data_IF_806894496500
#
_entry.id   IF_806894496500
#
_cell.length_a   1.000
_cell.length_b   1.000
_cell.length_c   1.000
_cell.angle_alpha   90.00
_cell.angle_beta   90.00
_cell.angle_gamma   90.00
#
_symmetry.space_group_name_H-M   'P 1'
#
loop_
_entity.id
_entity.type
_entity.pdbx_description
1 polymer ?
#
# COMPACT_ATOMS: atom_id res chain seq x y z
N UNK A 1 -20.95 -3.31 -7.34
CA UNK A 1 -20.73 -4.86 -7.79
C UNK A 1 -20.82 -6.24 -6.49
N UNK A 2 -22.06 -6.32 -7.05
CA UNK A 2 -22.62 -7.23 -5.63
C UNK A 2 -21.98 -8.35 -6.40
N UNK A 3 -21.91 -9.46 -7.17
CA UNK A 3 -21.81 -10.58 -7.57
C UNK A 3 -20.49 -11.47 -6.96
N UNK A 4 -19.35 -10.67 -5.88
CA UNK A 4 -18.17 -11.00 -5.80
C UNK A 4 -18.86 -11.74 -4.25
N UNK A 5 -19.59 -10.21 -3.48
CA UNK A 5 -20.24 -10.93 -2.37
C UNK A 5 -21.35 -11.88 -2.15
N UNK A 6 -21.71 -12.27 -3.00
CA UNK A 6 -22.94 -13.10 -3.76
C UNK A 6 -22.41 -14.62 -3.52
N UNK A 7 -21.62 -14.70 -4.12
CA UNK A 7 -20.07 -15.78 -4.77
C UNK A 7 -19.70 -16.16 -3.40
N UNK A 8 -19.08 -15.32 -2.38
CA UNK A 8 -18.54 -15.36 -1.52
C UNK A 8 -19.36 -15.72 -0.45
N UNK A 9 -20.51 -15.34 0.04
CA UNK A 9 -21.81 -15.78 0.79
C UNK A 9 -22.14 -17.18 0.49
N UNK A 10 -22.16 -17.26 -0.67
CA UNK A 10 -22.95 -19.00 -0.68
C UNK A 10 -21.72 -19.99 -0.93
N UNK A 11 -20.60 -20.30 -1.04
CA UNK A 11 -19.71 -20.84 -0.96
C UNK A 11 -19.32 -20.99 0.64
N UNK A 12 -19.19 -19.71 1.25
CA UNK A 12 -19.17 -20.17 2.90
C UNK A 12 -20.06 -20.61 3.57
N UNK A 13 -21.23 -20.14 3.16
CA UNK A 13 -22.88 -21.08 3.76
C UNK A 13 -22.38 -22.16 3.19
N UNK A 14 -22.01 -23.16 1.85
CA UNK A 14 -21.76 -24.44 1.53
C UNK A 14 -21.17 -25.45 2.75
N UNK A 15 -20.01 -24.66 3.05
CA UNK A 15 -18.67 -24.30 4.02
C UNK A 15 -19.29 -25.30 5.36
N UNK A 16 -20.29 -23.68 6.24
CA UNK A 16 -20.90 -24.25 7.20
C UNK A 16 -21.62 -25.04 7.09
N UNK A 17 -23.07 -25.28 6.17
CA UNK A 17 -23.63 -26.75 6.61
C UNK A 17 -22.97 -28.21 6.59
N UNK A 18 -21.56 -28.43 6.28
CA UNK A 18 -20.38 -29.01 6.14
C UNK A 18 -19.89 -29.27 7.99
N UNK A 19 -19.53 -28.03 8.18
CA UNK A 19 -18.28 -27.56 9.01
C UNK A 19 -19.14 -26.16 10.23
N UNK A 20 -20.22 -26.44 10.47
CA UNK A 20 -20.95 -25.51 11.71
C UNK A 20 -20.20 -24.21 11.98
N UNK A 21 -19.11 -25.20 13.14
CA UNK A 21 -17.91 -24.56 13.54
C UNK A 21 -17.26 -23.44 12.95
N UNK A 22 -17.11 -22.99 11.81
CA UNK A 22 -16.71 -21.97 11.06
C UNK A 22 -17.42 -20.69 11.55
N UNK A 23 -18.54 -20.81 11.63
CA UNK A 23 -19.66 -19.21 11.69
C UNK A 23 -19.03 -18.63 13.21
N UNK A 24 -19.61 -17.84 12.68
CA UNK A 24 -19.59 -16.24 13.20
C UNK A 24 -18.05 -16.58 14.47
N UNK A 25 -17.59 -15.81 15.14
CA UNK A 25 -16.31 -16.07 15.72
C UNK A 25 -15.52 -17.15 15.84
N UNK A 26 -16.17 -18.21 16.53
CA UNK A 26 -15.84 -19.63 16.88
C UNK A 26 -15.00 -19.21 17.87
N UNK A 27 -15.16 -18.23 18.79
CA UNK A 27 -14.92 -18.25 20.57
C UNK A 27 -15.42 -19.54 21.63
N UNK A 28 -17.20 -19.58 21.27
CA UNK A 28 -17.28 -21.07 22.03
C UNK A 28 -16.55 -22.13 21.91
N UNK A 29 -16.28 -22.83 20.42
CA UNK A 29 -15.91 -24.09 19.81
C UNK A 29 -14.45 -23.40 20.18
N UNK A 30 -13.80 -22.26 20.29
CA UNK A 30 -12.28 -22.54 20.74
C UNK A 30 -12.48 -22.94 22.46
N UNK A 31 -13.42 -22.42 23.50
CA UNK A 31 -13.74 -22.71 25.08
C UNK A 31 -14.02 -24.05 24.88
N UNK A 32 -14.38 -24.96 23.97
CA UNK A 32 -15.13 -25.94 24.33
C UNK A 32 -13.78 -27.00 24.20
N UNK A 33 -13.04 -26.31 23.29
CA UNK A 33 -11.20 -27.63 23.16
C UNK A 33 -10.65 -27.06 24.23
N UNK A 34 -10.81 -25.98 25.10
CA UNK A 34 -10.25 -25.72 26.71
C UNK A 34 -10.78 -26.25 27.19
N UNK A 35 -11.80 -26.55 27.78
CA UNK A 35 -12.87 -27.36 28.18
C UNK A 35 -12.94 -28.59 28.24
N UNK A 36 -11.93 -29.15 27.20
CA UNK A 36 -12.40 -30.87 26.69
C UNK A 36 -13.22 -31.52 26.01
N UNK A 37 -14.16 -30.72 25.81
CA UNK A 37 -15.91 -31.13 25.33
C UNK A 37 -16.06 -31.57 24.09
N UNK A 38 -14.71 -32.70 23.66
CA UNK A 38 -14.41 -33.00 22.39
C UNK A 38 -15.43 -33.71 21.88
N UNK A 39 -16.61 -34.22 22.91
CA UNK A 39 -18.21 -35.00 22.68
C UNK A 39 -19.24 -33.98 22.21
N UNK A 40 -18.96 -33.01 22.00
CA UNK A 40 -20.16 -31.64 21.72
C UNK A 40 -19.69 -31.64 20.10
N UNK A 41 -18.73 -31.94 19.30
CA UNK A 41 -18.62 -31.50 18.31
C UNK A 41 -19.04 -32.70 17.00
N UNK A 42 -19.95 -32.05 16.00
CA UNK A 42 -20.76 -32.60 15.14
C UNK A 42 -19.52 -33.67 14.43
N UNK A 43 -19.57 -34.81 14.58
CA UNK A 43 -19.10 -35.76 14.12
C UNK A 43 -19.47 -36.65 13.20
N UNK A 44 -20.77 -36.34 12.32
CA UNK A 44 -21.20 -36.95 11.32
C UNK A 44 -21.12 -38.84 10.83
N UNK A 45 -20.79 -39.16 12.34
CA UNK A 45 -20.22 -40.66 11.85
C UNK A 45 -18.41 -40.83 11.32
N UNK A 46 -17.88 -40.09 11.60
CA UNK A 46 -16.40 -39.76 11.25
C UNK A 46 -15.97 -39.48 12.50
N UNK A 47 -14.98 -40.04 13.02
CA UNK A 47 -14.07 -39.87 14.42
C UNK A 47 -13.57 -38.33 13.98
N UNK A 48 -13.77 -37.42 15.83
CA UNK A 48 -14.05 -36.29 15.84
C UNK A 48 -12.35 -35.86 15.29
N UNK A 49 -11.49 -36.51 15.27
CA UNK A 49 -10.22 -36.32 15.61
C UNK A 49 -10.05 -35.64 14.03
N UNK A 50 -10.57 -36.17 12.81
CA UNK A 50 -10.32 -36.18 11.62
C UNK A 50 -11.17 -34.75 11.28
N UNK A 51 -12.11 -34.19 11.55
CA UNK A 51 -12.89 -33.50 12.06
C UNK A 51 -11.86 -32.04 12.26
N UNK A 52 -11.81 -32.12 13.49
CA UNK A 52 -10.72 -31.17 13.96
C UNK A 52 -9.93 -30.67 13.30
N UNK A 53 -8.93 -31.32 12.24
CA UNK A 53 -8.02 -32.19 11.75
C UNK A 53 -8.51 -30.51 10.25
N UNK A 54 -9.77 -30.47 10.23
CA UNK A 54 -10.23 -30.31 8.69
C UNK A 54 -10.46 -29.05 9.17
N UNK A 55 -11.20 -28.70 10.34
CA UNK A 55 -11.96 -27.06 10.32
C UNK A 55 -11.21 -26.13 10.32
N UNK A 56 -9.76 -26.01 10.72
CA UNK A 56 -8.51 -24.61 10.87
C UNK A 56 -8.58 -24.61 9.27
N UNK A 57 -8.66 -25.73 8.29
CA UNK A 57 -8.59 -25.35 6.84
C UNK A 57 -9.47 -24.58 6.30
N UNK A 58 -10.39 -25.29 6.45
CA UNK A 58 -12.17 -25.41 6.37
C UNK A 58 -12.37 -23.00 6.60
N UNK A 59 -12.12 -23.00 8.16
CA UNK A 59 -12.29 -21.48 8.49
C UNK A 59 -11.47 -21.14 7.60
N UNK A 60 -10.07 -21.03 7.33
CA UNK A 60 -9.16 -20.68 6.41
C UNK A 60 -9.90 -20.01 5.29
N UNK A 61 -10.46 -21.01 4.19
CA UNK A 61 -11.19 -21.14 2.82
C UNK A 61 -12.41 -20.29 3.20
N UNK A 62 -12.85 -20.66 4.39
CA UNK A 62 -13.94 -19.50 4.66
C UNK A 62 -13.66 -17.95 4.87
N UNK A 63 -13.14 -17.85 5.25
CA UNK A 63 -12.34 -16.45 5.78
C UNK A 63 -12.02 -15.74 4.52
N UNK A 64 -11.41 -16.53 3.44
CA UNK A 64 -10.99 -16.01 2.47
C UNK A 64 -11.80 -15.85 1.14
N UNK A 65 -13.05 -16.49 1.36
CA UNK A 65 -14.16 -16.18 0.43
C UNK A 65 -15.03 -15.10 1.16
N UNK A 66 -15.34 -14.58 2.40
CA UNK A 66 -15.97 -13.81 3.14
C UNK A 66 -15.20 -12.41 2.57
N UNK A 67 -13.95 -12.34 3.48
CA UNK A 67 -12.87 -11.09 3.78
C UNK A 67 -12.53 -10.85 2.22
N UNK A 68 -12.32 -11.63 1.06
CA UNK A 68 -11.92 -11.74 -0.15
C UNK A 68 -12.91 -11.09 -1.42
N UNK A 69 -14.22 -11.48 -0.63
CA UNK A 69 -15.28 -10.71 -1.46
C UNK A 69 -16.00 -9.81 -1.36
N UNK A 70 -15.34 -8.73 -0.03
CA UNK A 70 -15.27 -7.55 0.15
C UNK A 70 -16.78 -7.70 1.70
N UNK A 71 -16.67 -8.27 2.03
CA UNK A 71 -17.56 -8.07 3.42
C UNK A 71 -16.34 -7.56 4.53
N UNK A 72 -17.52 -6.76 4.51
CA UNK A 72 -16.59 -6.42 6.20
C UNK A 72 -16.67 -7.37 7.91
N UNK A 73 -15.63 -8.40 7.38
CA UNK A 73 -15.29 -9.27 8.52
C UNK A 73 -13.96 -8.64 9.32
N UNK A 74 -13.51 -9.00 10.43
CA UNK A 74 -12.02 -8.75 10.60
C UNK A 74 -11.46 -10.46 10.55
N UNK A 75 -9.86 -9.87 10.89
CA UNK A 75 -8.93 -11.00 10.30
C UNK A 75 -8.83 -11.76 11.91
N UNK A 76 -9.23 -10.97 12.86
CA UNK A 76 -8.64 -11.32 14.37
C UNK A 76 -9.26 -12.60 14.82
N UNK A 77 -10.67 -12.69 14.81
CA UNK A 77 -11.34 -13.77 16.00
C UNK A 77 -11.02 -15.29 14.68
N UNK A 78 -11.02 -15.28 13.27
CA UNK A 78 -10.78 -16.17 12.64
C UNK A 78 -9.61 -16.73 12.96
N UNK A 79 -8.34 -15.95 12.67
CA UNK A 79 -6.92 -16.44 13.14
C UNK A 79 -6.85 -17.10 14.76
N UNK A 80 -7.20 -15.89 15.41
CA UNK A 80 -7.09 -17.02 16.88
C UNK A 80 -8.02 -18.59 17.00
N UNK A 81 -8.91 -18.55 16.80
CA UNK A 81 -9.81 -20.13 16.08
C UNK A 81 -8.72 -20.60 15.49
N UNK A 82 -8.76 -20.45 14.26
CA UNK A 82 -7.58 -21.18 13.07
C UNK A 82 -6.86 -22.08 14.30
N UNK A 83 -5.44 -21.17 15.14
CA UNK A 83 -4.67 -21.00 16.50
C UNK A 83 -5.29 -22.16 17.35
N UNK A 84 -6.54 -22.41 17.94
CA UNK A 84 -7.15 -23.04 18.61
C UNK A 84 -7.14 -24.43 17.86
N UNK A 85 -7.45 -24.70 17.02
CA UNK A 85 -7.55 -25.76 16.45
C UNK A 85 -6.12 -26.34 16.27
N UNK A 86 -5.80 -25.70 15.46
CA UNK A 86 -4.19 -26.66 15.57
C UNK A 86 -3.50 -26.48 16.85
N UNK A 87 -3.53 -25.94 17.71
CA UNK A 87 -3.20 -26.24 18.85
C UNK A 87 -3.87 -27.37 19.88
N UNK A 88 -5.24 -27.65 19.37
CA UNK A 88 -6.09 -28.91 19.71
C UNK A 88 -5.68 -30.18 19.05
N UNK A 89 -5.15 -29.97 17.89
CA UNK A 89 -4.76 -30.74 17.08
C UNK A 89 -2.87 -31.32 17.53
N UNK A 90 -2.29 -30.44 17.73
CA UNK A 90 -1.42 -30.87 18.64
C UNK A 90 -0.94 -31.43 19.87
N UNK A 91 -2.27 -31.03 20.87
CA UNK A 91 -2.76 -31.09 22.14
C UNK A 91 -2.95 -32.73 22.06
N UNK A 92 -3.85 -33.42 21.36
CA UNK A 92 -4.45 -34.73 21.23
C UNK A 92 -3.39 -35.45 20.63
N UNK A 93 -2.14 -34.83 19.74
CA UNK A 93 -1.26 -35.88 19.64
C UNK A 93 -0.42 -36.23 20.30
N UNK A 94 -0.11 -35.13 21.42
CA UNK A 94 1.35 -35.06 22.19
C UNK A 94 -0.05 -36.18 23.52
N UNK A 95 -1.46 -35.55 23.86
CA UNK A 95 -1.73 -36.76 24.77
C UNK A 95 -2.03 -38.02 24.38
N UNK A 96 -2.13 -37.71 23.22
CA UNK A 96 -2.49 -39.94 22.74
C UNK A 96 -1.08 -40.55 23.13
N UNK A 97 0.26 -39.53 22.92
CA UNK A 97 1.59 -40.35 22.50
C UNK A 97 2.32 -40.10 24.34
N UNK A 98 2.21 -39.04 25.03
CA UNK A 98 2.37 -39.22 26.46
C UNK A 98 1.35 -38.14 27.64
N UNK A 99 0.48 -39.72 27.87
CA UNK A 99 -0.94 -38.95 28.32
C UNK A 99 -0.09 -38.68 29.66
N UNK A 100 0.85 -39.26 30.47
CA UNK A 100 1.38 -39.01 31.94
C UNK A 100 1.61 -37.24 31.91
N UNK A 101 2.61 -36.77 31.15
CA UNK A 101 3.14 -35.84 30.46
C UNK A 101 2.30 -34.58 30.46
N UNK A 102 1.25 -35.09 29.36
CA UNK A 102 0.32 -34.22 28.64
C UNK A 102 -1.14 -34.63 28.69
N UNK A 103 -1.88 -34.11 30.34
CA UNK A 103 -3.05 -34.80 31.01
C UNK A 103 -3.88 -34.22 30.44
N UNK A 104 -3.95 -32.56 29.90
CA UNK A 104 -5.12 -32.03 29.17
C UNK A 104 -4.28 -31.21 27.86
N UNK A 105 -5.57 -30.92 27.00
CA UNK A 105 -4.70 -30.01 25.94
C UNK A 105 -4.86 -29.02 25.85
N UNK A 106 -5.38 -28.52 26.64
CA UNK A 106 -5.81 -26.80 26.92
C UNK A 106 -4.86 -25.37 27.02
N UNK A 107 -3.40 -26.18 27.75
CA UNK A 107 -2.56 -25.39 27.53
C UNK A 107 -1.78 -25.52 25.71
N UNK A 108 -2.26 -26.14 24.90
CA UNK A 108 -1.77 -26.28 23.46
C UNK A 108 -3.00 -25.82 22.66
N UNK A 109 -3.97 -25.28 23.00
CA UNK A 109 -4.72 -24.68 22.52
C UNK A 109 -4.48 -23.24 22.63
N UNK A 110 -4.35 -22.70 23.85
CA UNK A 110 -4.30 -21.55 24.05
C UNK A 110 -2.63 -20.74 23.72
N UNK A 111 -1.84 -21.69 23.48
CA UNK A 111 -0.47 -21.61 22.80
C UNK A 111 -0.49 -21.49 21.63
N UNK A 112 -1.57 -22.14 20.84
CA UNK A 112 -1.77 -22.33 19.76
C UNK A 112 -2.30 -20.92 18.87
N UNK A 113 -3.72 -20.51 19.43
CA UNK A 113 -4.69 -19.17 19.71
C UNK A 113 -3.36 -18.35 19.43
N UNK A 114 -2.59 -17.50 20.50
CA UNK A 114 -1.29 -17.00 20.64
C UNK A 114 0.15 -17.07 19.47
N UNK A 115 0.07 -17.99 19.01
CA UNK A 115 1.44 -18.27 18.15
C UNK A 115 0.77 -18.38 16.87
N UNK A 116 -0.11 -18.94 15.93
CA UNK A 116 -0.98 -18.39 14.90
C UNK A 116 -1.33 -17.09 14.75
N UNK A 117 -1.68 -16.39 15.79
CA UNK A 117 -2.85 -15.04 15.46
C UNK A 117 -1.50 -13.79 15.36
N UNK A 118 -0.14 -13.74 16.35
CA UNK A 118 0.57 -13.11 17.04
C UNK A 118 1.35 -13.07 15.67
N UNK A 119 1.76 -14.57 14.98
CA UNK A 119 2.49 -14.18 14.08
C UNK A 119 2.15 -13.69 12.47
N UNK A 120 0.60 -14.06 12.10
CA UNK A 120 0.16 -13.71 10.80
C UNK A 120 -0.27 -12.28 11.05
N UNK A 121 -0.70 -11.89 12.30
CA UNK A 121 -1.06 -10.54 12.02
C UNK A 121 0.16 -9.37 12.62
N UNK A 122 0.95 -10.15 12.93
CA UNK A 122 2.69 -9.11 13.17
C UNK A 122 2.16 -8.59 14.63
N UNK A 123 1.70 -8.95 15.95
CA UNK A 123 1.35 -8.44 17.09
C UNK A 123 1.12 -9.28 18.19
N UNK A 124 2.61 -9.63 18.41
CA UNK A 124 3.13 -10.61 19.46
C UNK A 124 2.73 -10.21 20.80
N UNK A 125 2.72 -8.72 21.15
CA UNK A 125 2.52 -8.13 22.36
C UNK A 125 0.87 -7.70 22.87
N UNK A 126 0.37 -8.01 21.92
CA UNK A 126 -1.15 -7.44 21.88
C UNK A 126 -1.82 -8.68 22.02
N UNK A 127 -1.63 -9.80 21.21
CA UNK A 127 -2.10 -10.95 21.21
C UNK A 127 -1.64 -11.98 22.59
N UNK A 128 -0.80 -12.06 23.00
CA UNK A 128 -0.29 -12.27 24.10
C UNK A 128 -1.00 -11.50 25.56
N UNK A 129 -1.26 -10.31 25.73
CA UNK A 129 -1.60 -9.86 26.78
C UNK A 129 -3.55 -10.21 26.59
N UNK A 130 -4.20 -10.44 25.17
CA UNK A 130 -5.62 -10.55 24.60
C UNK A 130 -6.00 -11.90 25.30
N UNK A 131 -4.82 -13.04 24.84
CA UNK A 131 -4.43 -14.52 25.72
C UNK A 131 -4.97 -14.46 27.02
N UNK A 132 -4.22 -14.05 27.50
CA UNK A 132 -4.07 -13.70 29.37
C UNK A 132 -5.08 -13.22 29.78
N UNK A 133 -6.11 -11.96 29.10
CA UNK A 133 -6.88 -11.45 29.82
C UNK A 133 -8.03 -12.80 29.29
N UNK A 134 -8.27 -13.16 28.39
CA UNK A 134 -9.39 -14.30 28.06
C UNK A 134 -9.34 -15.63 28.40
N UNK A 135 -8.33 -16.25 29.49
CA UNK A 135 -7.61 -17.28 29.66
C UNK A 135 -7.59 -17.27 31.26
N UNK A 136 -7.37 -15.83 31.63
CA UNK A 136 -7.55 -15.17 33.13
C UNK A 136 -6.90 -16.07 34.28
N UNK A 137 -5.56 -16.47 33.45
CA UNK A 137 -4.18 -16.78 33.75
C UNK A 137 -2.75 -16.53 33.53
N UNK A 138 -1.61 -16.57 34.08
CA UNK A 138 -0.45 -16.00 33.51
C UNK A 138 0.36 -17.09 33.38
N UNK A 139 -0.37 -18.25 33.72
CA UNK A 139 0.95 -19.42 34.22
C UNK A 139 1.58 -20.09 33.12
N UNK A 140 0.94 -19.93 31.40
CA UNK A 140 1.31 -20.05 30.53
C UNK A 140 2.22 -19.07 29.67
N UNK A 141 2.47 -17.90 30.14
CA UNK A 141 3.24 -16.63 29.49
C UNK A 141 4.50 -16.82 29.01
N UNK A 142 5.42 -17.49 29.99
CA UNK A 142 6.38 -18.17 29.54
C UNK A 142 6.61 -19.13 28.18
N UNK A 143 5.40 -19.77 28.14
CA UNK A 143 5.67 -20.99 27.05
C UNK A 143 5.00 -19.95 25.79
N UNK A 144 4.03 -19.20 25.79
CA UNK A 144 3.44 -18.58 25.14
C UNK A 144 4.56 -17.30 24.07
N UNK A 145 5.41 -16.53 25.56
CA UNK A 145 5.96 -15.68 24.95
C UNK A 145 7.40 -17.03 23.90
N UNK A 146 7.77 -17.61 24.44
CA UNK A 146 8.91 -18.15 23.45
C UNK A 146 7.66 -19.03 22.24
N UNK A 147 6.70 -19.27 21.89
CA UNK A 147 6.07 -19.94 21.26
C UNK A 147 6.02 -18.81 19.54
N UNK A 148 5.15 -17.65 20.48
CA UNK A 148 4.95 -16.60 19.69
C UNK A 148 6.53 -15.98 19.05
N UNK A 149 7.24 -15.81 19.71
CA UNK A 149 8.57 -14.95 19.69
C UNK A 149 8.65 -16.14 18.09
N UNK A 150 9.15 -17.72 18.21
CA UNK A 150 9.43 -18.71 17.44
C UNK A 150 8.59 -18.53 16.29
N UNK A 151 7.21 -18.42 16.28
CA UNK A 151 6.20 -18.14 15.14
C UNK A 151 6.69 -16.65 14.66
N UNK A 152 7.22 -15.77 14.97
CA UNK A 152 6.82 -14.47 14.79
C UNK A 152 8.65 -14.51 13.64
N UNK A 153 9.84 -15.02 14.05
CA UNK A 153 10.40 -15.10 13.45
C UNK A 153 10.41 -16.05 12.01
N UNK A 154 10.11 -17.22 12.08
CA UNK A 154 9.49 -18.08 11.20
C UNK A 154 8.44 -17.40 10.01
N UNK A 155 7.89 -16.76 10.42
CA UNK A 155 6.87 -16.08 9.57
C UNK A 155 7.47 -14.89 8.57
N UNK A 156 8.82 -14.40 9.28
CA UNK A 156 9.00 -13.38 8.39
C UNK A 156 8.54 -12.09 8.30
N UNK A 157 8.51 -11.42 6.87
CA UNK A 157 7.50 -10.26 6.91
C UNK A 157 5.97 -10.53 6.72
N UNK A 158 6.05 -11.80 6.57
CA UNK A 158 4.34 -11.99 5.84
C UNK A 158 3.31 -11.44 6.68
N UNK A 159 2.28 -10.97 6.63
CA UNK A 159 1.54 -10.65 7.39
C UNK A 159 0.25 -10.51 6.72
N UNK A 160 -1.31 -11.06 7.04
CA UNK A 160 -2.68 -10.94 6.67
C UNK A 160 -2.42 -9.65 6.59
N UNK A 161 -2.36 -8.41 7.02
CA UNK A 161 -3.04 -7.52 7.45
C UNK A 161 -1.98 -6.65 5.58
N UNK A 162 -2.29 -6.55 4.50
CA UNK A 162 -1.78 -5.93 3.51
C UNK A 162 -1.61 -4.60 3.23
N UNK A 163 -3.03 -4.37 3.89
CA UNK A 163 -3.15 -2.95 3.83
C UNK A 163 -1.86 -2.22 5.01
N UNK A 164 -2.16 -2.70 5.69
CA UNK A 164 -0.84 -1.99 6.45
C UNK A 164 -0.24 -1.64 6.62
N UNK A 165 0.20 -0.24 6.71
CA UNK A 165 1.52 0.73 6.51
C UNK A 165 2.72 0.82 7.46
N UNK A 166 4.09 0.36 7.47
CA UNK A 166 5.05 0.75 7.93
C UNK A 166 4.56 1.65 9.38
N UNK A 167 4.18 3.01 9.34
CA UNK A 167 4.22 3.91 9.93
C UNK A 167 3.04 4.90 9.28
N UNK A 168 2.43 6.07 10.55
CA UNK A 168 1.15 6.25 10.75
C UNK A 168 1.35 7.58 9.41
N UNK A 169 2.17 8.29 9.24
CA UNK A 169 2.54 9.31 8.28
C UNK A 169 2.27 8.77 6.57
N UNK A 170 2.60 7.47 6.25
CA UNK A 170 2.40 6.46 5.44
C UNK A 170 0.79 5.96 4.65
N UNK A 171 0.03 6.11 5.99
CA UNK A 171 -1.62 6.30 5.62
C UNK A 171 -2.15 7.01 5.27
N UNK A 172 -3.04 6.83 4.26
CA UNK A 172 -3.59 7.96 3.88
C UNK A 172 -4.61 8.64 4.57
N UNK A 173 -5.08 7.96 5.56
CA UNK A 173 -5.87 8.02 6.38
C UNK A 173 -5.75 9.69 7.35
N UNK A 174 -4.00 9.90 7.23
CA UNK A 174 -3.68 10.77 8.12
C UNK A 174 -2.51 11.66 6.95
N UNK A 175 -2.47 11.72 5.94
CA UNK A 175 -1.79 12.51 5.05
C UNK A 175 -1.77 13.94 5.81
N UNK A 176 -3.42 14.40 5.72
CA UNK A 176 -3.35 15.83 6.35
C UNK A 176 -2.41 16.18 7.67
N UNK A 177 -2.31 15.13 8.70
CA UNK A 177 -2.14 15.52 9.90
C UNK A 177 -0.27 15.49 10.06
N UNK A 178 0.21 15.58 8.93
CA UNK A 178 1.90 15.38 8.61
C UNK A 178 1.43 16.53 7.51
N UNK A 179 3.52 17.54 7.53
CA UNK A 179 3.40 18.44 6.18
C UNK A 179 3.71 17.37 5.16
N UNK A 180 3.53 16.59 4.45
CA UNK A 180 3.64 15.80 3.27
C UNK A 180 4.49 16.72 1.95
N UNK A 181 5.54 16.84 1.84
CA UNK A 181 5.91 17.80 0.97
C UNK A 181 5.15 17.20 -0.54
N UNK A 182 4.47 16.83 -1.06
CA UNK A 182 3.23 16.65 -2.00
C UNK A 182 4.31 16.38 -3.51
N UNK A 183 4.95 18.24 -3.59
CA UNK A 183 6.12 18.32 -4.56
C UNK A 183 7.32 17.43 -4.55
N UNK A 184 7.86 17.53 -3.46
CA UNK A 184 9.02 16.96 -3.28
C UNK A 184 8.86 15.17 -3.32
N UNK A 185 7.94 14.91 -3.27
CA UNK A 185 7.57 13.58 -3.46
C UNK A 185 7.28 12.95 -4.23
N UNK A 186 6.99 13.82 -5.66
CA UNK A 186 6.46 13.78 -7.45
C UNK A 186 8.04 13.78 -8.05
N UNK A 187 7.96 12.89 -9.21
CA UNK A 187 8.75 13.21 -10.23
C UNK A 187 8.48 13.60 -11.54
N UNK A 188 9.36 14.86 -12.29
CA UNK A 188 9.50 14.81 -13.41
C UNK A 188 8.87 14.02 -14.63
N UNK A 189 9.22 12.97 -14.34
CA UNK A 189 8.81 12.01 -14.95
C UNK A 189 7.37 11.02 -14.93
N UNK A 190 6.40 11.71 -13.53
CA UNK A 190 5.08 11.46 -13.33
C UNK A 190 4.38 12.50 -14.69
N UNK A 191 4.83 13.59 -15.32
CA UNK A 191 4.04 14.31 -16.55
C UNK A 191 3.94 13.09 -17.67
N UNK A 192 2.95 12.82 -17.83
CA UNK A 192 3.34 11.75 -19.19
C UNK A 192 3.48 12.34 -20.86
N UNK A 193 3.70 13.44 -20.66
CA UNK A 193 3.90 13.89 -22.01
C UNK A 193 4.81 15.27 -21.82
N UNK A 194 6.15 15.65 -22.32
CA UNK A 194 7.16 16.67 -22.41
C UNK A 194 6.25 17.33 -23.59
N UNK A 195 6.11 18.14 -23.78
CA UNK A 195 5.80 19.42 -24.75
C UNK A 195 6.93 19.09 -25.49
N UNK A 196 7.22 19.07 -26.56
CA UNK A 196 8.39 19.16 -27.97
C UNK A 196 7.73 20.87 -28.46
N UNK A 197 8.12 21.96 -28.10
CA UNK A 197 7.94 23.24 -27.86
C UNK A 197 9.49 24.02 -27.75
N UNK A 198 10.10 23.56 -28.97
CA UNK A 198 11.50 24.30 -29.34
C UNK A 198 11.76 25.21 -30.43
N UNK A 199 12.86 26.05 -30.66
CA UNK A 199 13.41 26.73 -32.21
C UNK A 199 14.87 25.91 -32.45
N UNK A 200 15.02 26.38 -33.40
CA UNK A 200 16.54 25.92 -33.88
C UNK A 200 17.71 27.24 -33.80
N UNK A 201 18.82 27.52 -33.47
CA UNK A 201 19.63 28.71 -33.15
C UNK A 201 19.90 29.14 -34.59
N UNK A 202 19.51 28.46 -35.53
CA UNK A 202 19.72 28.73 -37.14
C UNK A 202 18.79 29.33 -37.86
N UNK A 203 17.48 29.57 -36.64
CA UNK A 203 16.18 29.63 -37.71
C UNK A 203 15.93 31.21 -37.20
N UNK A 204 15.00 32.08 -38.01
CA UNK A 204 14.68 33.67 -37.89
C UNK A 204 13.81 33.68 -36.85
N UNK A 205 14.28 35.25 -35.82
CA UNK A 205 13.41 35.54 -34.74
C UNK A 205 12.25 35.33 -34.90
N UNK A 206 11.53 35.47 -36.57
CA UNK A 206 9.81 35.60 -36.70
C UNK A 206 8.98 34.39 -36.58
N UNK A 207 9.98 32.90 -36.69
CA UNK A 207 9.40 31.69 -36.42
C UNK A 207 9.31 31.61 -34.83
N UNK A 208 10.36 31.95 -34.17
CA UNK A 208 10.57 32.01 -32.87
C UNK A 208 9.20 33.02 -32.25
N UNK A 209 8.52 34.24 -32.81
CA UNK A 209 7.57 34.79 -32.37
C UNK A 209 6.44 34.13 -32.70
N UNK A 210 6.33 33.59 -33.76
CA UNK A 210 5.05 32.71 -34.32
C UNK A 210 4.63 31.67 -33.18
N UNK A 211 6.00 30.87 -32.77
CA UNK A 211 5.63 29.51 -31.76
C UNK A 211 5.44 29.50 -30.45
N UNK A 212 5.96 31.36 -30.05
CA UNK A 212 5.66 31.46 -29.09
C UNK A 212 4.36 32.11 -28.87
N UNK A 213 3.79 32.81 -29.91
CA UNK A 213 2.24 33.53 -30.08
C UNK A 213 1.55 31.65 -29.56
N UNK A 214 1.32 31.42 -30.86
CA UNK A 214 0.63 29.98 -30.78
C UNK A 214 0.18 28.98 -29.43
N UNK A 215 1.58 29.10 -28.98
CA UNK A 215 1.73 28.50 -27.99
C UNK A 215 1.45 29.06 -26.73
N UNK A 216 1.00 30.42 -26.38
CA UNK A 216 0.67 31.51 -25.53
C UNK A 216 1.73 31.36 -24.83
N UNK A 217 3.36 31.44 -24.96
CA UNK A 217 4.57 31.87 -24.18
C UNK A 217 5.23 32.61 -24.46
N UNK A 218 5.86 33.22 -23.33
CA UNK A 218 6.81 34.24 -23.55
C UNK A 218 8.04 34.33 -23.81
N UNK A 219 8.54 32.92 -23.88
CA UNK A 219 10.00 32.48 -23.99
C UNK A 219 9.81 31.47 -24.81
N UNK A 220 10.88 30.87 -24.98
CA UNK A 220 11.26 29.45 -25.59
C UNK A 220 12.05 28.70 -25.55
N UNK A 221 12.38 27.57 -25.76
CA UNK A 221 13.66 26.72 -25.75
C UNK A 221 14.36 26.67 -26.91
N UNK A 222 15.41 27.16 -26.87
CA UNK A 222 16.74 26.92 -28.14
C UNK A 222 17.38 25.42 -28.07
N UNK A 223 17.12 24.87 -28.89
CA UNK A 223 17.78 23.19 -29.06
C UNK A 223 18.36 22.94 -30.51
N UNK A 224 19.49 22.61 -30.66
CA UNK A 224 19.90 21.75 -31.73
C UNK A 224 20.47 20.18 -32.05
N UNK A 225 20.25 19.60 -32.64
CA UNK A 225 20.65 18.49 -32.49
C UNK A 225 20.67 17.75 -31.35
N UNK A 226 19.32 17.82 -31.05
CA UNK A 226 19.00 16.96 -29.72
C UNK A 226 19.60 17.60 -28.22
N UNK A 227 20.06 19.21 -27.97
CA UNK A 227 20.96 19.16 -27.13
C UNK A 227 19.85 20.27 -26.71
N UNK A 228 19.66 20.87 -25.53
CA UNK A 228 19.50 22.03 -24.64
C UNK A 228 20.42 22.88 -24.63
N UNK A 229 20.25 24.13 -25.44
CA UNK A 229 21.40 25.69 -26.00
C UNK A 229 20.98 26.84 -25.24
N UNK A 230 19.34 27.21 -24.76
CA UNK A 230 19.43 28.01 -24.37
C UNK A 230 17.75 28.59 -24.14
N UNK A 231 17.81 30.04 -24.04
CA UNK A 231 16.07 30.64 -24.28
C UNK A 231 15.82 31.86 -24.81
N UNK A 232 15.09 31.99 -25.44
CA UNK A 232 14.76 32.91 -26.24
C UNK A 232 13.75 34.11 -26.01
N UNK A 233 13.55 35.14 -25.24
CA UNK A 233 12.53 35.77 -24.69
C UNK A 233 11.97 36.75 -25.74
N UNK A 234 10.47 36.55 -25.70
CA UNK A 234 9.57 37.87 -26.56
C UNK A 234 10.15 39.10 -26.50
N UNK A 235 10.02 39.56 -25.11
CA UNK A 235 10.97 41.17 -24.88
C UNK A 235 11.76 41.12 -25.68
N UNK A 236 13.21 40.46 -26.01
CA UNK A 236 14.30 40.93 -26.80
C UNK A 236 14.18 40.92 -28.13
N UNK A 237 13.15 40.33 -28.37
CA UNK A 237 13.00 40.17 -29.96
C UNK A 237 11.83 40.81 -30.62
N UNK A 238 10.95 41.52 -29.82
CA UNK A 238 9.51 41.76 -30.24
C UNK A 238 9.46 43.23 -31.07
N UNK A 239 10.36 43.65 -30.71
CA UNK A 239 10.52 44.63 -32.15
C UNK A 239 11.57 44.60 -33.61
N UNK A 240 12.07 43.19 -33.49
CA UNK A 240 13.10 42.51 -34.29
C UNK A 240 12.24 42.32 -35.56
N UNK A 241 12.84 42.45 -36.91
CA UNK A 241 11.96 42.03 -37.91
C UNK A 241 12.37 40.65 -38.59
N UNK A 242 13.72 40.55 -38.43
CA UNK A 242 14.38 39.53 -38.93
C UNK A 242 15.51 39.00 -37.87
N UNK A 243 16.75 38.25 -37.85
CA UNK A 243 17.61 37.88 -37.69
C UNK A 243 17.91 36.76 -36.78
N UNK A 244 18.75 35.45 -36.93
CA UNK A 244 19.33 34.53 -36.64
C UNK A 244 18.86 34.51 -35.03
N UNK A 245 18.36 33.13 -34.28
CA UNK A 245 17.96 33.14 -32.96
C UNK A 245 19.09 33.07 -32.29
N UNK A 246 20.04 32.28 -32.66
CA UNK A 246 21.59 32.17 -31.74
C UNK A 246 22.19 34.18 -31.45
N UNK A 247 21.45 34.97 -32.03
CA UNK A 247 22.40 36.04 -32.01
C UNK A 247 21.46 36.91 -30.92
N UNK A 248 20.14 36.09 -30.45
CA UNK A 248 19.48 36.61 -29.37
C UNK A 248 19.33 36.05 -28.12
N UNK A 249 19.63 34.80 -27.88
CA UNK A 249 19.38 33.31 -27.23
C UNK A 249 20.08 33.73 -26.02
N UNK A 250 19.41 33.52 -24.48
CA UNK A 250 20.42 33.65 -23.32
C UNK A 250 20.99 32.17 -22.97
N UNK A 251 21.97 31.98 -23.14
CA UNK A 251 23.18 30.81 -22.45
C UNK A 251 23.43 30.23 -20.95
N UNK A 252 22.94 29.53 -20.46
CA UNK A 252 23.22 29.16 -19.24
C UNK A 252 21.91 29.08 -18.40
N UNK A 253 20.78 29.08 -19.21
CA UNK A 253 19.71 28.80 -18.27
C UNK A 253 19.03 27.49 -17.78
N UNK A 254 18.96 27.32 -16.50
CA UNK A 254 19.02 26.35 -15.67
C UNK A 254 18.03 24.68 -16.02
N UNK A 255 18.58 23.79 -16.45
CA UNK A 255 17.53 22.54 -16.80
C UNK A 255 17.12 22.13 -15.99
N UNK A 256 16.13 20.73 -16.24
CA UNK A 256 15.63 20.14 -14.82
C UNK A 256 16.06 18.97 -15.37
N UNK A 257 16.62 17.94 -14.68
CA UNK A 257 16.98 16.56 -15.10
C UNK A 257 15.54 15.75 -15.34
N UNK A 258 15.43 14.77 -16.19
CA UNK A 258 14.48 13.97 -16.18
C UNK A 258 13.70 13.35 -14.49
N UNK A 259 14.64 12.98 -13.85
CA UNK A 259 14.22 12.35 -12.61
C UNK A 259 14.42 12.99 -11.24
N UNK A 260 14.30 14.35 -11.37
CA UNK A 260 13.93 15.30 -10.21
C UNK A 260 13.24 15.23 -9.85
N UNK A 261 12.51 16.13 -8.74
CA UNK A 261 11.12 16.59 -8.18
C UNK A 261 10.59 17.46 -8.76
N UNK A 262 9.08 17.08 -9.13
CA UNK A 262 8.47 18.71 -9.69
C UNK A 262 8.41 19.77 -8.44
N UNK A 263 9.08 19.81 -7.48
CA UNK A 263 9.46 20.95 -6.97
C UNK A 263 11.03 21.38 -7.25
N UNK A 264 11.99 20.95 -7.26
CA UNK A 264 13.22 21.78 -7.80
C UNK A 264 12.67 22.20 -9.44
N UNK A 265 11.45 21.60 -10.16
CA UNK A 265 11.35 22.13 -11.58
C UNK A 265 10.62 23.50 -10.84
N UNK A 266 9.62 23.14 -10.05
CA UNK A 266 8.91 24.58 -9.81
C UNK A 266 9.97 25.72 -9.41
N UNK A 267 11.14 25.34 -8.28
CA UNK A 267 11.86 26.61 -7.90
C UNK A 267 12.99 27.42 -8.98
N UNK A 268 13.28 26.38 -10.00
CA UNK A 268 13.70 26.63 -11.40
C UNK A 268 12.77 27.68 -12.17
N UNK A 269 11.67 26.99 -11.99
CA UNK A 269 10.58 28.35 -13.07
C UNK A 269 10.17 29.58 -12.27
N UNK A 270 10.26 29.53 -10.61
CA UNK A 270 10.33 30.60 -10.22
C UNK A 270 10.95 31.60 -10.06
N UNK A 271 12.41 31.00 -9.65
CA UNK A 271 14.04 31.66 -10.30
C UNK A 271 13.91 32.42 -11.10
N UNK A 272 13.97 31.70 -12.57
CA UNK A 272 13.95 32.26 -13.68
C UNK A 272 12.47 33.12 -13.94
N UNK A 273 11.85 33.45 -13.25
CA UNK A 273 10.49 33.78 -13.64
C UNK A 273 10.10 33.78 -14.54
N UNK A 274 9.68 32.08 -15.11
CA UNK A 274 9.45 31.30 -16.33
C UNK A 274 8.08 30.71 -15.71
N UNK A 275 7.01 30.27 -16.87
CA UNK A 275 5.86 29.34 -16.58
C UNK A 275 6.37 28.21 -16.87
N UNK A 276 7.47 27.65 -17.42
CA UNK A 276 8.03 26.63 -18.30
C UNK A 276 9.27 26.38 -17.86
N UNK A 277 9.65 24.92 -17.95
CA UNK A 277 11.13 24.88 -17.56
C UNK A 277 11.72 23.56 -18.53
N UNK A 278 12.93 23.02 -19.21
CA UNK A 278 13.44 22.53 -19.92
C UNK A 278 13.66 21.23 -19.37
N UNK A 279 13.26 20.41 -20.39
CA UNK A 279 13.71 18.89 -19.48
C UNK A 279 15.00 18.46 -19.94
N UNK A 280 15.84 17.39 -19.49
CA UNK A 280 17.27 17.12 -19.98
C UNK A 280 17.20 15.59 -19.19
N UNK A 281 17.36 14.71 -19.78
CA UNK A 281 18.46 13.40 -19.77
C UNK A 281 19.35 12.96 -20.43
N UNK A 282 20.54 13.24 -19.60
CA UNK A 282 21.94 12.76 -19.85
C UNK A 282 22.60 13.52 -21.20
N UNK A 283 22.19 14.91 -21.43
CA UNK A 283 22.37 16.03 -21.91
C UNK A 283 21.46 16.47 -23.19
N UNK A 284 20.48 15.26 -23.49
CA UNK A 284 19.70 15.17 -23.92
C UNK A 284 17.84 15.96 -24.15
N UNK A 285 18.21 17.20 -24.99
CA UNK A 285 16.38 17.83 -24.46
C UNK A 285 15.24 16.59 -24.58
N UNK A 286 14.70 16.86 -23.93
CA UNK A 286 13.15 15.63 -23.97
C UNK A 286 12.03 16.64 -24.18
N UNK A 287 12.16 17.78 -24.18
CA UNK A 287 11.15 18.80 -24.07
C UNK A 287 10.83 19.78 -22.77
N UNK A 288 9.55 20.67 -23.04
CA UNK A 288 9.38 21.55 -21.67
C UNK A 288 8.53 20.72 -20.75
N UNK A 289 7.82 20.72 -19.38
CA UNK A 289 7.02 20.95 -18.87
C UNK A 289 6.94 22.66 -18.43
N UNK A 290 5.44 22.58 -17.91
CA UNK A 290 4.61 23.79 -17.81
C UNK A 290 4.02 23.49 -16.17
N UNK A 291 4.34 24.84 -15.71
CA UNK A 291 3.16 24.96 -14.23
C UNK A 291 2.11 24.60 -14.47
N UNK A 292 1.42 24.54 -15.62
CA UNK A 292 -0.25 23.94 -15.78
C UNK A 292 -0.19 22.41 -15.51
N UNK A 293 1.14 21.96 -16.32
CA UNK A 293 1.57 20.36 -16.19
C UNK A 293 1.91 19.28 -15.03
N UNK A 294 2.69 20.61 -13.89
CA UNK A 294 2.79 20.84 -12.35
C UNK A 294 1.46 20.41 -11.51
N UNK A 295 0.56 21.28 -12.02
CA UNK A 295 -1.00 21.73 -11.08
C UNK A 295 -1.74 20.48 -11.22
N UNK A 296 -1.72 19.86 -13.00
CA UNK A 296 -2.49 19.13 -13.24
C UNK A 296 -1.97 17.34 -12.03
N UNK A 297 -0.66 17.01 -11.87
CA UNK A 297 -0.36 16.29 -11.19
C UNK A 297 -0.38 16.15 -9.94
N UNK A 298 -0.13 17.68 -9.51
CA UNK A 298 -0.38 17.77 -7.97
C UNK A 298 -1.83 17.70 -7.94
N UNK A 299 -2.90 18.16 -8.54
CA UNK A 299 -4.29 17.78 -8.02
C UNK A 299 -4.60 16.49 -8.47
N UNK A 300 -4.44 15.98 -8.81
CA UNK A 300 -4.51 14.27 -9.70
C UNK A 300 -3.99 13.71 -7.86
N UNK A 301 -2.72 14.04 -7.45
CA UNK A 301 -1.93 13.32 -5.97
C UNK A 301 -2.73 13.61 -4.65
N UNK A 302 -3.49 15.31 -4.82
CA UNK A 302 -4.53 15.49 -3.67
C UNK A 302 -5.39 14.88 -3.71
N UNK A 303 -6.33 14.79 -4.91
CA UNK A 303 -7.83 13.50 -4.89
C UNK A 303 -7.01 12.57 -4.56
N UNK A 304 -6.11 11.86 -5.09
CA UNK A 304 -5.93 10.40 -4.36
C UNK A 304 -5.61 10.37 -2.91
N UNK A 305 -5.16 11.22 -2.49
CA UNK A 305 -4.77 10.53 -0.91
C UNK A 305 -6.24 11.67 -0.41
N UNK A 306 -7.00 11.92 -0.82
CA UNK A 306 -8.37 12.30 -0.53
C UNK A 306 -8.17 13.70 0.55
N UNK A 307 -7.49 14.88 -0.26
CA UNK A 307 -7.40 16.30 -0.04
C UNK A 307 -8.55 16.91 -0.72
N UNK A 308 -9.52 17.90 -0.19
CA UNK A 308 -9.75 18.86 -0.81
C UNK A 308 -8.79 19.63 -1.51
N UNK A 309 -8.74 20.14 -2.83
CA UNK A 309 -8.44 21.79 -3.12
C UNK A 309 -9.01 22.77 -3.18
N UNK A 310 -9.85 22.79 -1.90
CA UNK A 310 -11.47 23.91 -1.53
C UNK A 310 -10.58 24.50 -0.35
N UNK A 311 -9.65 24.21 0.11
CA UNK A 311 -9.01 24.78 1.03
C UNK A 311 -7.92 25.63 1.18
N UNK A 312 -7.67 25.94 -0.76
CA UNK A 312 -6.61 26.75 -1.32
C UNK A 312 -6.81 28.21 -1.72
N UNK A 313 -8.25 28.74 -1.07
CA UNK A 313 -9.16 30.11 -1.45
C UNK A 313 -8.83 30.86 0.23
#
# INVERSE_FOLDING_TARGET
NYFKPVIGAAITGLIALLFPEIMASGYGWAQMLIGQKLDLFPSFGVPVIVILFIIPFAKIIATSFTVGSGSSGGLFAPGIFTGAFIGADVGIIFHLIFPQQVPTIAPFVIVGMLAFYGAAGKIPVSVTLMVVEMTGGLQLLPAEMIAVSISYLVSGNSSIYRAQVPTRKDSPAHAGEYNVPVLANLKVTDIKDFRNVYINPDEDVKEAKALMTQNSISSIAVAARGHFLGVIYMYDIYQLSEGAVRDFMKTGVTSVKSNASLEEAWEIMSTNKSTWVPIVLNGAFLGIITMADILDVYKAKLKEIGMSTNELN
#
